data_IF_407272600514
#
_entry.id   IF_407272600514
#
_cell.length_a   1.000
_cell.length_b   1.000
_cell.length_c   1.000
_cell.angle_alpha   90.00
_cell.angle_beta   90.00
_cell.angle_gamma   90.00
#
_symmetry.space_group_name_H-M   'P 1'
#
loop_
_entity.id
_entity.type
_entity.pdbx_description
1 polymer ?
#
# COMPACT_ATOMS: atom_id res chain seq x y z
N UNK A 1 15.08 10.29 -11.01
CA UNK A 1 14.70 9.38 -11.86
C UNK A 1 15.29 8.15 -10.60
N UNK A 2 16.40 7.83 -10.41
CA UNK A 2 16.50 6.98 -9.77
C UNK A 2 15.72 6.14 -9.19
N UNK A 3 14.69 6.83 -8.13
CA UNK A 3 14.30 6.25 -6.99
C UNK A 3 12.62 5.74 -7.43
N UNK A 4 12.26 6.10 -9.16
CA UNK A 4 11.29 6.26 -9.48
C UNK A 4 11.45 4.47 -9.97
N UNK A 5 12.56 3.85 -10.18
CA UNK A 5 12.42 2.73 -10.82
C UNK A 5 12.45 1.78 -9.46
N UNK A 6 12.99 2.08 -8.68
CA UNK A 6 12.85 1.19 -7.24
C UNK A 6 10.92 1.09 -6.64
N UNK A 7 10.55 1.65 -7.10
CA UNK A 7 9.32 2.15 -6.94
C UNK A 7 8.09 1.11 -8.04
N UNK A 8 8.30 1.53 -9.17
CA UNK A 8 8.13 0.87 -10.54
C UNK A 8 8.31 -0.93 -10.02
N UNK A 9 9.73 -1.71 -9.41
CA UNK A 9 9.90 -2.92 -9.19
C UNK A 9 8.66 -3.18 -7.84
N UNK A 10 8.93 -2.63 -6.94
CA UNK A 10 8.57 -2.58 -5.43
C UNK A 10 6.88 -2.85 -6.24
N UNK A 11 6.18 -2.18 -6.53
CA UNK A 11 4.95 -2.28 -6.85
C UNK A 11 4.37 -3.67 -7.78
N UNK A 12 4.93 -3.50 -8.55
CA UNK A 12 5.46 -4.55 -9.36
C UNK A 12 5.33 -5.93 -9.12
N UNK A 13 6.16 -6.22 -7.95
CA UNK A 13 6.54 -7.01 -6.66
C UNK A 13 5.24 -7.79 -6.13
N UNK A 14 4.90 -6.52 -5.40
CA UNK A 14 3.54 -6.65 -5.12
C UNK A 14 2.18 -6.99 -5.48
N UNK A 15 2.00 -6.05 -6.44
CA UNK A 15 0.91 -7.01 -7.35
C UNK A 15 0.97 -8.73 -7.54
N UNK A 16 2.44 -8.77 -7.71
CA UNK A 16 2.21 -10.38 -8.46
C UNK A 16 2.14 -11.01 -6.89
N UNK A 17 2.98 -10.25 -5.85
CA UNK A 17 2.96 -11.46 -4.86
C UNK A 17 0.60 -11.55 -4.02
N UNK A 18 0.24 -10.13 -4.26
CA UNK A 18 -1.07 -10.22 -4.36
C UNK A 18 -1.99 -10.89 -4.81
N UNK A 19 -1.70 -11.34 -5.87
CA UNK A 19 -2.67 -11.96 -7.25
C UNK A 19 -1.88 -13.35 -7.82
N UNK A 20 -1.04 -13.78 -7.49
CA UNK A 20 -0.56 -15.24 -7.79
C UNK A 20 -0.24 -15.94 -6.39
N UNK A 21 0.60 -14.79 -5.63
CA UNK A 21 1.26 -16.03 -4.35
C UNK A 21 0.34 -15.83 -3.48
N UNK A 22 -0.62 -15.08 -3.00
CA UNK A 22 -0.97 -14.96 -1.39
C UNK A 22 -2.39 -15.81 -1.95
N UNK A 23 -3.21 -16.01 -3.17
CA UNK A 23 -4.13 -16.87 -3.19
C UNK A 23 -3.63 -18.16 -2.93
N UNK A 24 -2.53 -18.74 -3.47
CA UNK A 24 -2.21 -20.17 -3.32
C UNK A 24 -2.32 -20.65 -1.90
N UNK A 25 -2.15 -19.62 -0.72
CA UNK A 25 -2.32 -20.26 0.42
C UNK A 25 -3.39 -19.68 1.24
N UNK A 26 -4.28 -21.10 1.53
CA UNK A 26 -5.28 -21.10 2.10
C UNK A 26 -5.59 -19.84 3.69
N UNK A 27 -4.41 -19.76 4.28
CA UNK A 27 -4.38 -18.81 5.58
C UNK A 27 -4.47 -17.40 5.10
N UNK A 28 -3.91 -17.21 3.89
CA UNK A 28 -3.89 -16.15 3.31
C UNK A 28 -4.77 -15.57 1.57
N UNK A 29 -5.66 -16.28 1.74
CA UNK A 29 -6.46 -16.35 0.35
C UNK A 29 -7.56 -15.14 0.48
N UNK A 30 -7.96 -14.32 1.67
CA UNK A 30 -8.69 -13.31 1.99
C UNK A 30 -7.85 -12.06 2.68
N UNK A 31 -6.70 -12.00 2.65
CA UNK A 31 -5.79 -11.06 3.30
C UNK A 31 -6.17 -9.80 2.85
N UNK A 32 -5.56 -9.05 3.57
CA UNK A 32 -5.72 -7.19 3.24
C UNK A 32 -5.19 -7.00 2.20
N UNK A 33 -5.06 -5.80 1.15
CA UNK A 33 -4.42 -5.54 0.41
C UNK A 33 -2.93 -4.71 0.66
N UNK A 34 -2.25 -5.73 0.25
CA UNK A 34 -0.52 -5.42 0.56
C UNK A 34 -0.89 -3.88 -0.19
N UNK A 35 -1.39 -3.45 -1.45
CA UNK A 35 -0.81 -1.93 -1.67
C UNK A 35 -0.86 -1.50 -0.98
N UNK A 36 -2.03 -1.41 -0.07
CA UNK A 36 -1.76 -0.35 0.93
C UNK A 36 -0.62 0.00 2.23
N UNK A 37 0.32 -1.36 1.91
CA UNK A 37 1.54 -0.74 2.33
C UNK A 37 2.51 0.18 1.71
N UNK A 38 2.74 -0.03 0.08
CA UNK A 38 3.14 0.72 -0.68
C UNK A 38 2.62 2.17 -0.75
N UNK A 39 1.53 2.59 -0.62
CA UNK A 39 1.15 3.82 -0.74
C UNK A 39 1.13 4.14 0.98
N UNK A 40 1.00 3.95 2.23
CA UNK A 40 1.63 4.58 2.98
C UNK A 40 2.84 4.85 2.94
N UNK A 41 3.81 3.49 2.39
CA UNK A 41 5.36 3.84 2.52
C UNK A 41 5.63 5.23 1.40
N UNK A 42 4.69 5.42 0.05
CA UNK A 42 4.78 6.14 -0.63
C UNK A 42 5.03 7.57 -0.48
N UNK A 43 3.60 7.68 0.49
CA UNK A 43 3.26 8.63 1.64
C UNK A 43 4.15 9.02 2.79
N UNK A 44 4.47 8.55 3.43
CA UNK A 44 5.65 8.84 4.39
C UNK A 44 7.04 9.44 3.71
N UNK A 45 7.09 8.88 2.92
CA UNK A 45 8.70 9.39 2.24
C UNK A 45 8.59 10.54 0.92
N UNK A 46 7.32 10.89 0.36
CA UNK A 46 7.31 11.59 -0.80
C UNK A 46 5.79 12.89 0.10
N UNK A 47 6.09 13.78 -0.49
CA UNK A 47 5.13 15.03 -0.40
C UNK A 47 4.27 15.91 -1.66
N UNK A 48 5.08 15.42 -2.52
CA UNK A 48 4.91 15.85 -3.81
C UNK A 48 3.66 15.94 -4.42
N UNK A 49 2.48 16.81 -5.14
CA UNK A 49 1.64 16.20 -6.13
C UNK A 49 1.80 14.89 -6.78
N UNK A 50 3.29 14.94 -7.59
CA UNK A 50 3.28 13.99 -8.65
C UNK A 50 2.76 12.53 -7.53
N UNK A 51 3.10 12.67 -6.28
CA UNK A 51 2.51 11.27 -5.84
C UNK A 51 1.09 10.52 -6.09
N UNK A 52 0.13 11.85 -5.90
CA UNK A 52 -1.43 11.64 -6.19
C UNK A 52 -1.80 11.12 -7.32
N UNK A 53 -0.82 11.72 -8.62
CA UNK A 53 -0.74 11.06 -9.86
C UNK A 53 -0.61 9.63 -10.08
N UNK A 54 0.81 8.93 -9.18
CA UNK A 54 1.02 8.03 -9.09
C UNK A 54 0.34 6.99 -8.17
N UNK A 55 -0.30 7.62 -6.91
CA UNK A 55 -1.53 6.67 -6.50
C UNK A 55 -2.72 6.29 -7.10
N UNK A 56 -3.19 7.52 -8.40
CA UNK A 56 -4.42 7.21 -9.14
C UNK A 56 -4.34 6.36 -10.15
N UNK A 57 -2.86 6.53 -10.40
CA UNK A 57 -2.17 5.27 -11.27
C UNK A 57 -2.31 3.62 -11.04
N UNK A 58 -1.94 3.59 -9.82
CA UNK A 58 -1.82 2.38 -9.35
C UNK A 58 -3.24 1.65 -8.80
N UNK A 59 -3.98 3.10 -8.64
CA UNK A 59 -5.68 2.74 -8.30
C UNK A 59 -6.26 1.74 -9.19
N UNK A 60 -6.19 2.74 -10.42
CA UNK A 60 -6.32 2.23 -11.70
C UNK A 60 -6.34 0.85 -12.04
N UNK A 61 -4.92 0.47 -12.11
CA UNK A 61 -4.62 -0.88 -12.11
C UNK A 61 -5.11 -1.49 -11.17
N UNK A 62 -5.00 -1.88 -10.20
CA UNK A 62 -5.84 -2.37 -9.13
C UNK A 62 -7.20 -2.57 -9.19
N UNK A 63 -8.17 -1.49 -9.59
CA UNK A 63 -9.10 -1.10 -9.98
C UNK A 63 -9.96 -2.48 -11.41
N UNK A 64 -8.50 -2.22 -12.16
CA UNK A 64 -8.86 -3.15 -13.18
C UNK A 64 -8.59 -4.95 -13.23
N UNK A 65 -7.96 -5.13 -12.14
CA UNK A 65 -7.70 -6.51 -11.36
C UNK A 65 -8.52 -6.97 -11.01
N UNK A 66 -9.00 -6.33 -9.58
CA UNK A 66 -9.99 -6.81 -8.71
C UNK A 66 -11.17 -7.27 -8.61
N UNK A 67 -11.88 -6.63 -9.98
CA UNK A 67 -13.26 -7.11 -10.58
C UNK A 67 -14.15 -6.43 -9.20
N UNK A 68 -14.22 -5.44 -8.26
CA UNK A 68 -14.60 -4.68 -7.57
C UNK A 68 -15.27 -3.35 -8.16
N UNK A 69 -15.89 -2.86 -7.68
CA UNK A 69 -16.64 -1.49 -7.81
C UNK A 69 -15.32 -0.65 -8.71
N UNK A 70 -15.70 0.30 -9.71
CA UNK A 70 -14.97 0.82 -10.34
C UNK A 70 -14.92 2.22 -9.48
N UNK A 71 -13.39 2.60 -9.29
CA UNK A 71 -12.85 3.77 -8.33
C UNK A 71 -12.77 3.60 -7.22
N UNK A 72 -12.86 1.99 -6.67
CA UNK A 72 -12.81 1.37 -5.06
C UNK A 72 -11.37 1.66 -4.89
N UNK A 73 -10.33 1.19 -5.37
CA UNK A 73 -8.67 1.59 -5.32
C UNK A 73 -8.28 2.66 -5.27
N UNK A 74 -9.05 3.33 -6.27
CA UNK A 74 -8.29 5.03 -6.09
C UNK A 74 -8.81 5.89 -5.11
N UNK A 75 -10.37 5.56 -4.52
CA UNK A 75 -10.89 6.34 -3.52
C UNK A 75 -9.90 6.01 -2.29
N UNK A 76 -9.97 4.84 -1.96
CA UNK A 76 -9.79 3.89 -1.08
C UNK A 76 -8.22 4.74 -0.58
N UNK A 77 -7.32 4.38 -1.63
CA UNK A 77 -5.50 5.12 -2.02
C UNK A 77 -5.31 6.35 -1.61
N UNK A 78 -6.41 7.40 -1.89
CA UNK A 78 -6.26 8.98 -1.85
C UNK A 78 -6.58 9.30 -0.68
N UNK A 79 -7.84 8.92 0.40
CA UNK A 79 -7.74 8.94 1.76
C UNK A 79 -7.10 8.07 2.56
N UNK A 80 -6.11 7.39 2.59
CA UNK A 80 -5.16 6.59 2.93
C UNK A 80 -3.55 7.60 3.17
N UNK A 81 -3.59 8.15 2.00
CA UNK A 81 -2.66 9.28 1.59
C UNK A 81 -3.11 10.20 2.01
N UNK A 82 -4.30 11.35 2.09
CA UNK A 82 -4.70 12.65 2.93
C UNK A 82 -4.56 11.74 4.52
N UNK A 83 -4.75 11.33 5.01
CA UNK A 83 -4.54 10.77 6.31
C UNK A 83 -3.52 10.89 6.85
N UNK A 84 -2.22 9.96 5.99
CA UNK A 84 -0.91 10.00 6.12
C UNK A 84 -0.36 11.29 5.98
N UNK A 85 -0.86 12.42 5.19
CA UNK A 85 -0.26 13.33 4.91
C UNK A 85 -0.52 14.78 6.34
N UNK A 86 -2.06 14.48 6.90
CA UNK A 86 -2.58 15.27 7.51
C UNK A 86 -1.45 14.57 9.41
N UNK A 87 -2.00 13.35 9.49
CA UNK A 87 -1.00 13.07 10.67
C UNK A 87 0.19 13.10 10.63
N UNK A 88 1.07 13.30 9.71
CA UNK A 88 2.58 13.77 9.78
C UNK A 88 2.91 15.09 10.05
N UNK A 89 1.99 15.53 9.77
CA UNK A 89 2.26 17.04 10.54
C UNK A 89 2.25 17.00 12.23
N UNK A 90 1.36 16.38 12.59
CA UNK A 90 1.13 15.94 14.22
C UNK A 90 2.05 15.47 15.01
N UNK A 91 2.82 14.31 14.32
CA UNK A 91 3.42 12.85 15.11
C UNK A 91 4.68 12.91 14.38
N UNK A 92 5.74 12.59 15.63
CA UNK A 92 7.22 11.72 14.57
C UNK A 92 7.11 11.12 13.26
N UNK A 93 7.79 11.36 12.62
CA UNK A 93 7.41 10.59 11.21
C UNK A 93 7.68 9.33 11.10
N UNK A 94 8.12 8.39 12.54
CA UNK A 94 8.85 7.18 12.33
C UNK A 94 8.70 6.74 13.44
N UNK A 95 7.85 6.78 14.31
CA UNK A 95 7.30 6.11 15.60
C UNK A 95 6.70 4.69 15.34
N UNK A 96 6.89 3.37 15.80
CA UNK A 96 5.73 2.37 15.61
C UNK A 96 4.48 2.15 15.21
N UNK A 97 3.97 3.31 16.22
CA UNK A 97 2.49 3.63 16.75
C UNK A 97 2.02 4.04 15.72
N UNK A 98 3.02 5.11 15.17
CA UNK A 98 2.02 5.79 13.60
C UNK A 98 1.66 5.39 13.10
N UNK A 99 2.51 4.36 12.22
CA UNK A 99 2.78 3.28 11.38
C UNK A 99 1.42 2.58 11.76
N UNK A 100 1.38 1.83 12.23
CA UNK A 100 0.37 1.03 13.91
C UNK A 100 -1.31 1.88 13.24
N UNK A 101 -1.46 2.95 14.02
CA UNK A 101 -2.39 3.70 13.92
C UNK A 101 -2.87 3.86 12.37
N UNK A 102 -2.40 4.15 11.61
CA UNK A 102 -2.46 4.12 10.38
C UNK A 102 -2.52 3.33 9.14
N UNK A 103 -1.98 2.31 9.63
CA UNK A 103 -2.20 0.69 8.83
C UNK A 103 -3.84 0.49 9.70
N UNK A 104 -4.29 0.12 11.08
CA UNK A 104 -5.11 0.08 10.72
C UNK A 104 -6.80 0.95 10.43
N UNK A 105 -6.35 2.42 10.45
CA UNK A 105 -7.54 3.29 10.02
C UNK A 105 -7.42 2.86 8.23
N UNK A 106 -6.55 2.43 7.75
CA UNK A 106 -6.02 2.19 6.28
C UNK A 106 -7.00 1.36 6.24
N UNK A 107 -7.20 0.11 6.59
CA UNK A 107 -8.10 -0.93 6.77
C UNK A 107 -9.22 -1.12 6.83
N UNK A 108 -9.35 -0.28 7.89
CA UNK A 108 -10.93 0.41 8.42
C UNK A 108 -11.57 1.01 7.07
N UNK A 109 -11.09 2.38 5.95
CA UNK A 109 -11.38 2.83 4.92
C UNK A 109 -11.80 1.82 4.64
N UNK A 110 -10.92 0.93 3.67
CA UNK A 110 -11.10 0.24 2.55
C UNK A 110 -12.25 -0.90 2.93
N UNK A 111 -12.29 -1.39 4.28
CA UNK A 111 -13.41 -1.95 4.87
C UNK A 111 -14.86 -1.66 4.54
N UNK A 112 -14.74 0.12 4.87
CA UNK A 112 -15.79 0.57 5.22
C UNK A 112 -16.41 1.13 3.87
N UNK A 113 -15.43 1.54 2.17
CA UNK A 113 -15.95 1.77 1.51
C UNK A 113 -16.42 0.30 0.73
N UNK A 114 -15.90 -1.29 0.86
CA UNK A 114 -16.49 -2.50 0.63
C UNK A 114 -17.88 -2.11 1.22
N UNK A 115 -18.26 -2.20 2.43
CA UNK A 115 -19.64 -2.17 2.68
C UNK A 115 -20.33 -1.29 1.89
N UNK A 116 -19.99 -0.14 2.29
CA UNK A 116 -21.01 1.09 1.43
C UNK A 116 -20.96 0.60 -0.05
N UNK A 117 -20.42 0.03 -0.70
CA UNK A 117 -20.17 -0.52 -2.10
C UNK A 117 -21.45 -1.73 -2.21
N UNK A 118 -21.46 -2.68 -1.36
CA UNK A 118 -22.37 -3.52 -1.21
C UNK A 118 -23.64 -3.25 -0.87
N UNK A 119 -23.71 -2.24 0.14
CA UNK A 119 -25.06 -1.53 0.47
C UNK A 119 -26.21 -1.36 -0.40
N UNK A 120 -25.13 -0.11 -1.50
CA UNK A 120 -25.58 0.36 -2.90
C UNK A 120 -26.00 -0.79 -3.63
N UNK A 121 -25.41 -2.04 -4.31
CA UNK A 121 -25.55 -2.47 -4.85
C UNK A 121 -26.45 -3.55 -4.45
N UNK A 122 -26.70 -4.16 -2.97
CA UNK A 122 -27.16 -5.38 -2.87
C UNK A 122 -28.31 -4.87 -1.65
N UNK A 123 -28.53 -3.64 -1.15
CA UNK A 123 -29.45 -3.43 0.02
C UNK A 123 -28.82 -3.82 1.20
N UNK A 124 -29.94 -4.13 2.31
CA UNK A 124 -29.64 -4.55 3.45
C UNK A 124 -29.42 -6.74 3.23
N UNK A 125 -29.98 -7.07 2.42
CA UNK A 125 -29.86 -8.37 2.35
C UNK A 125 -27.64 -8.52 1.94
N UNK A 126 -27.36 -8.23 1.33
CA UNK A 126 -25.81 -8.15 1.03
C UNK A 126 -24.86 -8.10 1.95
N UNK A 127 -25.68 -6.86 2.85
CA UNK A 127 -24.67 -6.74 4.19
C UNK A 127 -24.97 -7.88 5.48
N UNK A 128 -26.25 -8.73 5.35
CA UNK A 128 -26.24 -10.12 6.13
C UNK A 128 -25.61 -11.29 5.52
N UNK A 129 -24.90 -11.13 4.22
CA UNK A 129 -23.97 -12.29 3.49
C UNK A 129 -22.33 -11.87 3.74
N UNK A 130 -22.31 -11.00 4.50
CA UNK A 130 -21.14 -10.29 4.37
C UNK A 130 -20.39 -11.12 5.46
N UNK A 131 -19.36 -11.95 5.57
CA UNK A 131 -18.60 -12.77 6.38
C UNK A 131 -17.69 -11.74 7.78
N UNK A 132 -18.47 -11.50 8.37
CA UNK A 132 -17.66 -10.60 9.68
C UNK A 132 -16.57 -10.67 10.06
N UNK A 133 -16.25 -12.33 10.06
CA UNK A 133 -15.21 -13.05 10.03
C UNK A 133 -14.28 -12.58 9.47
N UNK A 134 -13.92 -12.41 7.95
CA UNK A 134 -12.82 -11.83 6.85
C UNK A 134 -12.96 -10.18 7.14
N UNK A 135 -13.59 -9.80 7.84
CA UNK A 135 -13.39 -8.29 7.72
C UNK A 135 -12.48 -8.12 9.06
N UNK A 136 -13.08 -8.89 10.36
CA UNK A 136 -11.75 -9.11 11.24
C UNK A 136 -10.29 -9.53 11.04
N UNK A 137 -10.37 -11.00 10.19
CA UNK A 137 -9.36 -10.90 9.68
C UNK A 137 -8.62 -10.71 9.46
N UNK A 138 -8.71 -9.77 7.99
CA UNK A 138 -8.08 -8.74 7.11
C UNK A 138 -7.59 -7.45 8.21
N UNK A 139 -8.34 -7.32 9.09
CA UNK A 139 -8.22 -5.79 10.30
C UNK A 139 -6.86 -6.55 11.13
N UNK A 140 -7.20 -7.62 11.73
CA UNK A 140 -6.09 -7.91 12.09
C UNK A 140 -4.52 -8.76 11.22
N UNK A 141 -4.53 -9.04 10.22
CA UNK A 141 -3.55 -9.56 9.75
C UNK A 141 -3.01 -8.28 8.96
N UNK A 142 -3.74 -6.85 8.66
CA UNK A 142 -3.29 -5.39 8.45
C UNK A 142 -2.38 -5.02 9.32
N UNK A 143 -2.96 -4.74 10.43
CA UNK A 143 -2.19 -4.33 11.89
C UNK A 143 -1.47 -4.96 12.09
N UNK A 144 -0.87 -6.15 11.85
CA UNK A 144 0.28 -7.17 12.10
C UNK A 144 1.25 -6.69 10.59
N UNK A 145 1.04 -6.66 9.77
CA UNK A 145 1.74 -7.13 8.37
C UNK A 145 2.41 -5.93 8.17
N UNK A 146 1.31 -5.12 8.13
CA UNK A 146 1.72 -3.92 7.73
C UNK A 146 2.45 -2.75 8.30
N UNK A 147 2.65 -2.80 9.49
CA UNK A 147 3.67 -1.94 9.98
C UNK A 147 5.31 -2.28 9.94
N UNK A 148 5.60 -3.70 9.84
CA UNK A 148 7.05 -5.01 9.39
C UNK A 148 6.80 -4.72 8.20
N UNK A 149 6.01 -4.37 7.27
CA UNK A 149 5.77 -4.12 5.46
C UNK A 149 6.88 -2.83 5.20
N UNK A 150 5.89 -2.01 6.02
CA UNK A 150 6.33 -0.35 5.86
C UNK A 150 7.46 -0.32 5.91
N UNK A 151 8.71 -1.04 7.17
CA UNK A 151 9.29 -0.75 7.79
C UNK A 151 10.74 -1.62 6.84
N UNK A 152 10.49 -2.52 6.37
CA UNK A 152 11.40 -3.84 5.47
C UNK A 152 11.17 -2.75 3.65
N UNK A 153 10.56 -2.78 3.41
CA UNK A 153 10.39 -1.70 2.32
C UNK A 153 11.39 -0.19 2.59
N UNK A 154 11.13 0.58 3.64
CA UNK A 154 12.29 1.35 3.72
C UNK A 154 13.48 0.85 3.91
N UNK A 155 13.85 -0.15 4.86
CA UNK A 155 14.63 -1.19 4.39
C UNK A 155 15.78 -1.23 3.22
N UNK A 156 14.92 -1.86 2.26
CA UNK A 156 14.88 -2.01 0.92
C UNK A 156 14.98 -0.86 0.21
N UNK A 157 14.79 0.48 0.34
CA UNK A 157 15.14 1.37 0.01
C UNK A 157 16.62 2.19 0.32
N UNK A 158 17.17 2.10 1.69
CA UNK A 158 17.81 2.74 1.99
C UNK A 158 19.28 1.39 1.45
N UNK A 159 19.01 0.01 1.42
CA UNK A 159 20.09 -0.79 0.13
C UNK A 159 20.27 -0.19 -1.32
N UNK A 160 18.76 0.09 -1.59
CA UNK A 160 18.85 0.46 -2.61
C UNK A 160 19.76 2.11 -3.04
N UNK A 161 19.57 3.08 -2.34
CA UNK A 161 20.42 4.02 -2.41
C UNK A 161 21.89 3.45 -2.27
N UNK A 162 22.21 3.31 -1.32
CA UNK A 162 23.88 2.48 -1.06
C UNK A 162 23.95 1.88 -2.29
N UNK A 163 23.60 0.27 -3.42
CA UNK A 163 24.14 -0.23 -3.90
C UNK A 163 24.28 1.03 -5.26
N UNK A 164 23.38 2.18 -5.52
CA UNK A 164 23.22 3.15 -6.73
C UNK A 164 24.27 3.72 -6.64
N UNK A 165 24.73 4.28 -4.93
CA UNK A 165 26.25 5.28 -4.85
C UNK A 165 27.10 4.34 -5.49
N UNK A 166 27.39 2.99 -4.56
CA UNK A 166 28.51 2.53 -5.43
C UNK A 166 28.90 2.65 -6.63
N UNK A 167 27.76 2.01 -7.13
CA UNK A 167 27.87 1.73 -8.79
C UNK A 167 27.93 2.95 -9.65
N UNK A 168 27.50 4.13 -9.23
CA UNK A 168 27.79 5.66 -9.82
C UNK A 168 29.29 5.58 -9.23
N UNK A 169 30.24 5.33 -8.17
CA UNK A 169 31.50 5.68 -7.44
C UNK A 169 32.22 4.92 -8.42
N UNK A 170 32.27 3.46 -8.59
CA UNK A 170 32.85 2.46 -9.60
C UNK A 170 32.79 3.16 -11.41
N UNK A 171 31.92 3.92 -11.50
CA UNK A 171 31.60 4.19 -12.98
C UNK A 171 32.96 5.41 -13.01
N UNK A 172 32.51 6.57 -12.26
CA UNK A 172 33.21 7.54 -11.76
C UNK A 172 34.44 7.59 -11.85
N UNK A 173 35.27 6.53 -11.62
CA UNK A 173 36.74 6.03 -11.75
C UNK A 173 37.18 5.32 -12.52
N UNK A 174 36.23 4.61 -13.70
CA UNK A 174 36.61 3.92 -14.52
C UNK A 174 36.52 5.02 -15.88
N UNK A 175 35.91 6.58 -15.87
CA UNK A 175 36.19 7.17 -16.82
C UNK A 175 37.35 8.09 -16.37
N UNK A 176 37.81 8.42 -15.40
CA UNK A 176 39.06 8.81 -15.16
C UNK A 176 40.58 8.47 -14.83
N UNK A 177 40.68 6.98 -15.28
CA UNK A 177 41.96 6.51 -16.23
C UNK A 177 41.83 6.20 -17.25
#
# INVERSE_FOLDING_TARGET
MMNALFFVIVTLSLIIFQTIIFPSFSWFSQCFDLMIMNIIFLSLVYSHYVVILIIILIGCIMDSLSGVAFFHHIFSYLWIYLIVQLFKQFVFKRNFLFILIVSLVSVLIQQGLILFSVFIEQGSEGIGQMEILLMIKQLVWGGICIPPGVWLLNGFRQYWIYLVKMLKKQFAHRYRG
#
